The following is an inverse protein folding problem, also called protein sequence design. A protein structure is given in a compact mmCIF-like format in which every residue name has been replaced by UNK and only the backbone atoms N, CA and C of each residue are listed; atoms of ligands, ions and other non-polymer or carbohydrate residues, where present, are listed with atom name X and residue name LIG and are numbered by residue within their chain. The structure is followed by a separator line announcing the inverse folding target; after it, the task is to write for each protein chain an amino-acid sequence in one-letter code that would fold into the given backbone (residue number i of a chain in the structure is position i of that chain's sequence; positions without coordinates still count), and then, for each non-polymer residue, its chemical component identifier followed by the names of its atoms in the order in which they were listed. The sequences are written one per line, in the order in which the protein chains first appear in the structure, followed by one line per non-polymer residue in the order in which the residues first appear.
data_IF_871038272123
#
_entry.id   IF_871038272123
#
_cell.length_a   1.000
_cell.length_b   1.000
_cell.length_c   1.000
_cell.angle_alpha   90.00
_cell.angle_beta   90.00
_cell.angle_gamma   90.00
#
_symmetry.space_group_name_H-M   'P 1'
#
loop_
_entity.id
_entity.type
_entity.pdbx_description
1 polymer ?
#
# COMPACT_ATOMS: atom_id res chain seq x y z
N UNK A 1 -6.98 -18.32 8.12
CA UNK A 1 -8.17 -17.05 7.92
C UNK A 1 -7.58 -15.62 7.35
N UNK A 2 -7.86 -14.58 6.41
CA UNK A 2 -7.11 -13.72 6.17
C UNK A 2 -7.46 -12.52 7.62
N UNK A 3 -6.38 -12.09 8.20
CA UNK A 3 -6.54 -11.06 8.97
C UNK A 3 -6.95 -9.32 8.40
N UNK A 4 -7.45 -8.53 8.98
CA UNK A 4 -7.63 -7.68 8.65
C UNK A 4 -7.09 -6.30 9.46
N UNK A 5 -5.99 -5.55 9.33
CA UNK A 5 -5.46 -4.15 10.09
C UNK A 5 -6.09 -3.13 9.38
N UNK A 6 -6.64 -2.54 10.54
CA UNK A 6 -7.20 -1.00 10.31
C UNK A 6 -6.30 0.36 10.52
N UNK A 7 -5.25 -0.25 11.72
CA UNK A 7 -4.38 0.62 12.17
C UNK A 7 -2.70 0.00 12.07
N UNK A 8 -1.99 1.03 12.68
CA UNK A 8 -0.65 0.95 12.66
C UNK A 8 -0.36 -0.16 14.38
N UNK A 9 -1.17 0.19 14.86
CA UNK A 9 -1.20 -0.31 16.05
C UNK A 9 -1.76 -1.83 16.13
N UNK A 10 -2.88 -2.56 15.45
CA UNK A 10 -3.21 -3.93 15.24
C UNK A 10 -2.01 -4.46 14.73
N UNK A 11 -1.55 -3.86 13.47
CA UNK A 11 -0.24 -4.69 12.59
C UNK A 11 0.90 -4.65 13.29
N UNK A 12 1.33 -3.85 14.31
CA UNK A 12 2.10 -3.29 15.22
C UNK A 12 2.11 -4.52 16.82
N UNK A 13 1.31 -4.53 16.63
CA UNK A 13 1.14 -5.91 18.46
C UNK A 13 2.31 -7.08 17.97
N UNK A 14 2.85 -6.98 19.43
CA UNK A 14 3.74 -8.34 19.48
C UNK A 14 2.72 -9.97 18.80
N UNK A 15 1.63 -9.96 19.05
CA UNK A 15 0.95 -11.37 18.36
C UNK A 15 1.24 -10.87 16.84
N UNK A 16 0.63 -10.25 16.60
CA UNK A 16 0.96 -9.40 14.61
C UNK A 16 2.54 -9.95 14.34
N UNK A 17 3.44 -9.61 14.98
CA UNK A 17 4.56 -9.25 14.67
C UNK A 17 5.22 -10.68 14.83
N UNK A 18 4.77 -11.32 15.31
CA UNK A 18 5.45 -12.81 16.16
C UNK A 18 4.99 -13.62 15.10
N UNK A 19 3.50 -13.71 14.77
CA UNK A 19 3.15 -14.76 13.85
C UNK A 19 3.42 -14.32 12.13
N UNK A 20 3.42 -13.35 11.90
CA UNK A 20 4.23 -12.58 10.64
C UNK A 20 5.32 -13.55 10.57
N UNK A 21 6.98 -12.60 11.33
CA UNK A 21 7.99 -13.42 11.30
C UNK A 21 8.18 -15.13 11.76
N UNK A 22 7.17 -15.53 12.64
CA UNK A 22 7.77 -16.71 12.10
C UNK A 22 7.24 -17.99 11.25
N UNK A 23 6.96 -17.13 10.36
CA UNK A 23 6.81 -17.98 8.57
C UNK A 23 7.41 -17.33 7.92
N UNK A 24 8.80 -17.01 8.07
CA UNK A 24 9.81 -16.24 6.82
C UNK A 24 9.74 -14.63 6.73
N UNK A 25 10.57 -14.73 5.79
CA UNK A 25 10.51 -13.21 4.77
C UNK A 25 9.28 -12.52 5.34
N UNK A 26 8.42 -11.55 5.04
CA UNK A 26 7.62 -11.05 4.96
C UNK A 26 7.55 -10.40 3.87
N UNK A 27 6.37 -10.57 2.70
CA UNK A 27 5.92 -10.03 1.32
C UNK A 27 5.25 -9.10 1.55
N UNK A 28 5.43 -7.83 0.96
CA UNK A 28 4.58 -6.68 0.78
C UNK A 28 3.79 -6.13 -0.38
N UNK A 29 2.82 -6.60 -0.59
CA UNK A 29 1.90 -6.23 -1.93
C UNK A 29 1.17 -5.14 -2.03
N UNK A 30 1.85 -3.54 -2.42
CA UNK A 30 1.38 -2.45 -1.52
C UNK A 30 -0.01 -2.38 -3.36
N UNK A 31 -0.96 -2.20 -2.62
CA UNK A 31 -1.94 -1.50 -3.58
C UNK A 31 -2.99 0.05 -3.58
N UNK A 32 -4.02 0.25 -4.43
CA UNK A 32 -5.00 1.15 -3.94
C UNK A 32 -6.76 0.78 -3.86
N UNK A 33 -6.33 -0.10 -3.81
CA UNK A 33 -7.84 -1.43 -3.96
C UNK A 33 -8.42 -1.73 -5.36
N UNK A 34 -9.21 -1.93 -5.81
CA UNK A 34 -9.92 -2.02 -6.77
C UNK A 34 -9.46 -3.37 -7.51
N UNK A 35 -9.00 -4.25 -7.05
CA UNK A 35 -8.40 -5.02 -7.87
C UNK A 35 -8.70 -6.57 -8.75
N UNK A 36 -7.53 -6.46 -9.39
CA UNK A 36 -7.53 -7.36 -10.91
C UNK A 36 -6.82 -8.61 -10.85
N UNK A 37 -7.32 -9.10 -11.66
CA UNK A 37 -6.17 -10.14 -12.53
C UNK A 37 -4.52 -9.50 -12.20
N UNK A 38 -3.83 -8.51 -12.95
CA UNK A 38 -2.66 -8.22 -12.67
C UNK A 38 -1.98 -7.90 -10.81
N UNK A 39 -2.96 -7.38 -10.12
CA UNK A 39 -2.73 -7.50 -8.34
C UNK A 39 -2.71 -9.27 -7.88
N UNK A 40 -3.73 -9.97 -8.47
CA UNK A 40 -3.51 -11.48 -8.21
C UNK A 40 -2.45 -12.14 -8.71
N UNK A 41 -1.80 -11.87 -9.83
CA UNK A 41 -0.84 -12.61 -10.43
C UNK A 41 0.31 -11.36 -9.45
N UNK A 42 0.79 -10.75 -9.14
CA UNK A 42 1.31 -10.68 -8.07
C UNK A 42 1.61 -11.02 -6.64
N UNK A 43 0.18 -10.80 -5.93
CA UNK A 43 0.19 -11.46 -5.02
C UNK A 43 0.44 -13.32 -4.90
N UNK A 44 0.17 -13.86 -6.33
CA UNK A 44 0.70 -15.19 -5.99
C UNK A 44 2.20 -15.39 -6.45
N UNK A 45 2.89 -14.56 -6.80
CA UNK A 45 4.36 -14.77 -7.26
C UNK A 45 4.93 -14.07 -5.69
N UNK A 46 4.38 -13.23 -5.44
CA UNK A 46 4.76 -12.49 -4.07
C UNK A 46 4.63 -14.00 -3.11
N UNK A 47 3.65 -14.87 -2.74
CA UNK A 47 3.32 -16.38 -1.95
C UNK A 47 4.56 -16.95 -2.51
N UNK A 48 5.21 -17.21 -3.32
CA UNK A 48 6.30 -18.35 -3.34
C UNK A 48 7.81 -17.74 -3.01
N UNK A 49 7.90 -16.43 -2.41
CA UNK A 49 8.90 -15.99 -1.34
C UNK A 49 8.49 -15.83 -0.35
N UNK A 50 7.21 -15.65 0.55
CA UNK A 50 7.54 -15.90 1.70
C UNK A 50 5.83 -15.94 2.12
N UNK A 51 5.68 -15.49 3.44
CA UNK A 51 4.04 -14.56 3.64
C UNK A 51 3.96 -13.52 3.24
N UNK A 52 2.74 -13.34 2.35
CA UNK A 52 1.91 -11.71 2.06
C UNK A 52 0.91 -11.26 2.68
N UNK A 53 1.22 -10.13 3.02
CA UNK A 53 0.44 -8.94 3.18
C UNK A 53 0.53 -7.77 2.57
N UNK A 54 -1.18 -7.81 2.07
CA UNK A 54 -1.85 -6.90 1.12
C UNK A 54 -2.19 -5.17 1.73
N UNK A 55 -1.54 -4.39 1.09
CA UNK A 55 -1.87 -3.03 1.87
C UNK A 55 -2.80 -2.71 0.61
N UNK A 56 -3.99 -1.88 1.08
CA UNK A 56 -5.20 -1.42 0.34
C UNK A 56 -5.43 0.34 0.48
N UNK A 57 -4.75 1.14 -0.03
CA UNK A 57 -4.57 2.66 0.76
C UNK A 57 -4.88 3.11 -0.73
N UNK A 58 -5.98 3.80 -0.69
CA UNK A 58 -6.18 5.36 -1.76
C UNK A 58 -5.76 6.28 -1.18
N UNK A 59 -4.43 6.90 -1.58
CA UNK A 59 -3.50 7.62 -0.86
C UNK A 59 -3.86 9.08 -2.29
N UNK A 60 -4.45 9.50 -1.28
CA UNK A 60 -5.24 10.72 -1.71
C UNK A 60 -3.74 11.72 -2.38
N UNK A 61 -2.57 11.61 -1.93
CA UNK A 61 -1.29 12.51 -2.52
C UNK A 61 -1.26 12.03 -3.79
N UNK A 62 -1.71 11.04 -4.41
CA UNK A 62 -1.03 10.18 -6.26
C UNK A 62 -2.28 10.97 -7.27
N UNK A 63 -3.48 11.81 -6.55
CA UNK A 63 -4.67 12.37 -7.55
C UNK A 63 -3.65 13.62 -7.86
N UNK A 64 -4.01 13.99 -8.27
CA UNK A 64 -3.64 15.50 -9.30
C UNK A 64 -4.96 16.47 -9.10
N UNK A 65 -5.04 17.94 -9.01
CA UNK A 65 -6.38 18.70 -9.72
C UNK A 65 -7.03 18.09 -10.60
N UNK A 66 -8.72 17.82 -10.25
CA UNK A 66 -9.57 16.98 -11.37
C UNK A 66 -9.55 15.83 -11.32
N UNK A 67 -8.39 15.15 -10.67
CA UNK A 67 -8.75 13.80 -10.93
C UNK A 67 -9.36 13.53 -9.64
N UNK A 68 -10.71 12.39 -10.13
CA UNK A 68 -11.90 11.90 -9.38
C UNK A 68 -11.16 11.20 -7.94
N UNK A 69 -10.60 11.77 -7.13
CA UNK A 69 -10.25 10.82 -5.57
C UNK A 69 -11.57 10.29 -5.16
N UNK A 70 -12.88 11.36 -5.10
CA UNK A 70 -13.59 10.53 -4.55
C UNK A 70 -14.45 9.04 -5.21
N UNK A 71 -14.34 9.49 -6.47
CA UNK A 71 -15.22 8.30 -7.41
C UNK A 71 -14.00 6.88 -7.66
N UNK A 72 -12.94 6.88 -6.67
CA UNK A 72 -12.18 6.10 -7.06
C UNK A 72 -13.00 4.60 -6.32
N UNK A 73 -12.62 3.33 -6.94
CA UNK A 73 -13.84 2.23 -6.00
C UNK A 73 -13.10 1.75 -5.09
N UNK A 74 -13.94 1.75 -4.09
CA UNK A 74 -13.55 1.30 -2.51
C UNK A 74 -14.45 0.52 -2.03
N UNK A 75 -14.52 -0.88 -2.75
CA UNK A 75 -14.99 -2.14 -1.94
C UNK A 75 -14.00 -2.92 -1.32
N UNK A 76 -13.67 -2.73 0.10
CA UNK A 76 -13.06 -3.37 0.62
C UNK A 76 -13.35 -5.14 0.49
N UNK A 77 -14.69 -5.38 0.76
CA UNK A 77 -15.33 -6.70 0.68
C UNK A 77 -14.94 -7.33 -0.74
N UNK A 78 -15.13 -6.89 -1.41
CA UNK A 78 -15.11 -7.51 -3.08
C UNK A 78 -13.32 -8.05 -3.11
N UNK A 79 -12.55 -6.88 -2.33
CA UNK A 79 -11.06 -7.32 -2.50
C UNK A 79 -10.77 -8.24 -1.88
N UNK A 80 -11.27 -8.24 -0.44
CA UNK A 80 -10.92 -9.42 0.26
C UNK A 80 -11.01 -10.92 -0.17
N UNK A 81 -12.36 -10.63 -0.82
CA UNK A 81 -13.31 -12.02 -1.23
C UNK A 81 -12.13 -12.78 -2.50
N UNK A 82 -11.11 -11.67 -3.59
CA UNK A 82 -10.73 -11.89 -4.51
C UNK A 82 -9.37 -12.08 -3.49
N UNK A 83 -8.53 -11.52 -2.36
CA UNK A 83 -7.53 -12.34 -1.68
C UNK A 83 -7.51 -13.58 -0.80
N UNK A 84 -8.92 -13.82 -0.26
CA UNK A 84 -8.96 -14.56 0.47
C UNK A 84 -9.03 -16.11 -0.18
N UNK A 85 -9.23 -16.77 -1.48
CA UNK A 85 -8.39 -17.66 -1.83
C UNK A 85 -6.71 -17.87 -2.08
N UNK A 86 -6.50 -16.73 -2.20
CA UNK A 86 -5.03 -16.42 -2.42
C UNK A 86 -3.73 -16.94 -1.22
N UNK A 87 -4.72 -17.04 0.01
CA UNK A 87 -3.75 -17.55 1.08
C UNK A 87 -3.17 -16.41 2.13
N UNK A 88 -3.32 -14.84 1.55
CA UNK A 88 -2.74 -13.97 2.31
C UNK A 88 -2.36 -13.97 3.21
N UNK A 89 -1.68 -13.97 4.43
CA UNK A 89 -1.80 -13.58 5.66
C UNK A 89 -2.42 -12.61 5.93
N UNK A 90 -2.47 -11.37 5.38
CA UNK A 90 -3.36 -10.31 6.45
C UNK A 90 -3.75 -9.06 4.91
N UNK A 91 -4.63 -8.53 5.54
CA UNK A 91 -4.78 -7.16 4.31
C UNK A 91 -4.30 -5.96 5.63
N UNK A 92 -3.71 -4.73 5.01
CA UNK A 92 -3.39 -4.02 6.15
C UNK A 92 -4.41 -2.50 5.30
N UNK A 93 -5.88 -2.22 5.73
CA UNK A 93 -6.45 -1.25 5.21
C UNK A 93 -6.72 -0.04 5.60
N UNK A 94 -5.63 1.07 6.14
CA UNK A 94 -6.04 2.35 7.14
C UNK A 94 -6.73 3.40 6.02
N UNK A 95 -7.38 3.99 7.70
CA UNK A 95 -7.59 5.66 7.38
C UNK A 95 -6.70 6.32 6.73
N UNK A 96 -7.00 7.30 5.88
CA UNK A 96 -5.81 8.44 5.58
C UNK A 96 -5.24 9.08 6.56
N UNK A 97 -6.23 9.35 7.61
CA UNK A 97 -5.86 10.13 9.06
C UNK A 97 -4.87 9.08 9.42
N UNK A 98 -5.10 7.66 9.82
CA UNK A 98 -3.94 6.91 10.28
C UNK A 98 -2.75 6.51 9.52
N UNK A 99 -2.34 7.45 8.39
CA UNK A 99 -1.38 7.44 7.65
C UNK A 99 -0.37 8.59 7.76
N UNK A 100 -1.21 9.21 7.67
CA UNK A 100 -0.75 11.04 7.32
C UNK A 100 -0.76 11.79 8.87
N UNK A 101 -1.87 11.11 9.43
CA UNK A 101 -2.14 11.96 11.22
C UNK A 101 -2.15 13.63 10.90
N UNK A 102 -2.13 13.87 12.23
CA UNK A 102 -1.86 15.50 12.24
C UNK A 102 -0.50 15.78 12.22
N UNK A 103 0.44 15.33 12.43
CA UNK A 103 1.38 15.69 12.16
C UNK A 103 2.59 16.26 10.85
N UNK A 104 3.15 16.59 10.75
CA UNK A 104 3.87 17.81 9.13
C UNK A 104 4.16 16.53 8.58
N UNK A 105 3.73 16.53 6.99
CA UNK A 105 4.83 15.82 6.17
C UNK A 105 5.86 15.77 5.84
N UNK A 106 6.68 14.73 5.12
CA UNK A 106 7.71 14.93 4.73
C UNK A 106 7.70 14.65 3.50
N UNK A 107 8.27 15.67 2.59
CA UNK A 107 7.58 15.01 0.93
C UNK A 107 9.28 15.27 0.42
N UNK A 108 9.61 14.05 -0.83
CA UNK A 108 10.66 13.68 -0.97
C UNK A 108 10.33 13.91 -2.48
N UNK A 109 11.07 15.12 -3.12
CA UNK A 109 10.67 15.42 -4.41
C UNK A 109 11.97 14.80 -5.69
N UNK A 110 11.38 14.19 -6.39
CA UNK A 110 12.06 13.28 -7.31
C UNK A 110 12.89 13.67 -8.22
N UNK A 111 13.42 14.78 -8.71
CA UNK A 111 13.96 15.59 -9.12
C UNK A 111 13.61 15.45 -10.31
N UNK A 112 14.35 16.00 -11.52
CA UNK A 112 14.54 16.00 -13.24
C UNK A 112 13.40 14.69 -13.92
N UNK A 113 13.85 13.26 -13.33
CA UNK A 113 13.89 12.16 -13.75
C UNK A 113 11.82 12.01 -13.17
N UNK A 114 11.51 12.46 -12.69
CA UNK A 114 9.97 12.58 -12.61
C UNK A 114 9.32 13.31 -13.70
N UNK A 115 9.86 14.16 -14.16
CA UNK A 115 9.24 15.21 -15.42
C UNK A 115 9.11 14.62 -16.77
N UNK A 116 9.61 13.04 -16.96
CA UNK A 116 9.46 12.38 -17.80
C UNK A 116 8.06 11.48 -17.80
N UNK A 117 7.77 10.72 -18.54
CA UNK A 117 6.40 9.56 -18.61
C UNK A 117 5.21 10.19 -18.45
N UNK A 118 4.84 9.62 -17.16
CA UNK A 118 3.58 10.33 -16.02
C UNK A 118 3.73 11.71 -15.56
N UNK A 119 4.68 12.14 -15.56
CA UNK A 119 5.24 13.72 -15.27
C UNK A 119 4.85 14.50 -15.95
N UNK A 120 4.94 14.14 -17.03
CA UNK A 120 4.74 15.25 -18.26
C UNK A 120 3.60 15.16 -18.53
N UNK A 121 2.17 14.70 -18.24
CA UNK A 121 1.35 14.54 -18.18
C UNK A 121 0.48 14.95 -17.13
N UNK A 122 1.00 14.45 -16.10
CA UNK A 122 0.45 14.39 -14.39
C UNK A 122 1.62 15.25 -13.25
N UNK A 123 1.61 16.96 -14.00
CA UNK A 123 2.72 16.82 -13.04
C UNK A 123 2.27 17.39 -11.10
N UNK A 124 3.16 16.95 -10.47
CA UNK A 124 3.48 16.86 -8.81
C UNK A 124 3.08 14.82 -9.18
N UNK A 125 2.60 14.00 -9.77
CA UNK A 125 2.10 12.97 -9.59
C UNK A 125 3.32 12.04 -8.66
N UNK A 126 4.64 12.27 -8.93
CA UNK A 126 5.71 11.65 -8.86
C UNK A 126 6.42 11.76 -7.24
N UNK A 127 5.65 12.68 -6.97
CA UNK A 127 5.78 13.34 -5.48
C UNK A 127 5.67 12.27 -4.12
N UNK A 128 6.23 12.09 -3.48
CA UNK A 128 6.64 10.70 -2.61
C UNK A 128 6.38 11.41 -1.56
N UNK A 129 5.57 11.70 -0.69
CA UNK A 129 4.92 12.24 0.32
C UNK A 129 5.10 10.52 1.83
N UNK A 130 5.83 10.87 2.74
CA UNK A 130 6.12 10.32 4.02
C UNK A 130 5.03 10.55 5.15
N UNK A 131 4.49 9.65 5.94
CA UNK A 131 4.03 10.31 6.70
C UNK A 131 4.79 10.09 8.13
N UNK A 132 4.96 10.84 9.01
CA UNK A 132 5.97 10.93 10.27
C UNK A 132 6.17 9.77 11.03
N UNK A 133 4.93 8.88 10.99
CA UNK A 133 4.62 7.95 11.68
C UNK A 133 4.48 6.60 11.26
N UNK A 134 6.03 5.99 11.03
CA UNK A 134 6.05 5.17 10.37
C UNK A 134 7.73 4.88 9.89
N UNK A 135 8.38 5.04 11.16
CA UNK A 135 9.51 4.90 10.41
C UNK A 135 9.82 2.96 10.22
N UNK A 136 10.33 2.90 8.83
CA UNK A 136 11.21 1.92 8.29
C UNK A 136 10.28 0.91 7.62
N UNK A 137 9.14 0.84 7.40
CA UNK A 137 8.33 0.06 6.20
C UNK A 137 7.76 0.02 5.18
N UNK A 138 7.00 0.86 4.95
CA UNK A 138 6.62 1.22 3.39
C UNK A 138 7.09 1.92 2.24
N UNK A 139 7.58 2.61 1.96
CA UNK A 139 7.82 3.33 1.08
C UNK A 139 9.16 2.82 0.26
N UNK A 140 10.40 1.90 0.53
CA UNK A 140 11.60 1.62 -0.14
C UNK A 140 11.14 1.04 -1.30
N UNK A 141 9.68 0.36 -1.04
CA UNK A 141 9.34 -0.55 -2.50
C UNK A 141 8.61 0.04 -3.59
N UNK A 142 8.38 1.51 -3.42
CA UNK A 142 7.50 1.84 -4.53
C UNK A 142 8.46 2.98 -5.51
N UNK A 143 9.71 2.94 -5.21
CA UNK A 143 10.24 3.93 -6.36
C UNK A 143 11.57 2.86 -6.79
N UNK A 144 11.27 1.46 -7.24
CA UNK A 144 12.26 0.73 -7.82
C UNK A 144 11.36 0.06 -8.41
N UNK A 145 11.64 0.33 -9.79
CA UNK A 145 10.68 -0.37 -11.02
C UNK A 145 9.82 -0.09 -11.37
N UNK A 146 9.65 1.27 -12.48
CA UNK A 146 9.41 1.26 -13.66
C UNK A 146 10.53 1.69 -14.59
#
# INVERSE_FOLDING_TARGET
MVELWRTTAELDSPEALEALRAEGDLVLVPTMGALHEGHLSLVRRARELGPVVVTIFVNPTQFGPGEDYEAYPRDLEDDLALLRPLGVRGVFAPAVSEVYGDEGEVIVQPGRRAEGLCGASRPGHAIARMARRGRESACEGAAADV
#
